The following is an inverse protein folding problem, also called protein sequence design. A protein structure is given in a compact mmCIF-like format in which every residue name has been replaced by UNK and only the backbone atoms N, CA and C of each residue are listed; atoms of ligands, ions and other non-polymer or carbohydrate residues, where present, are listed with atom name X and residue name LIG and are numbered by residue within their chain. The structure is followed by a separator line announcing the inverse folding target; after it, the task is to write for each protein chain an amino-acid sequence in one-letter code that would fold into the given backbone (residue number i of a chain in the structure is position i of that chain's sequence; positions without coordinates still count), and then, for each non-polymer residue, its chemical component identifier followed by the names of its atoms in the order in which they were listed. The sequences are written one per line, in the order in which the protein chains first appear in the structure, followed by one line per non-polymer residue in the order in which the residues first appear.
data_IF_434344599784
#
_entry.id   IF_434344599784
#
_cell.length_a   1.000
_cell.length_b   1.000
_cell.length_c   1.000
_cell.angle_alpha   90.00
_cell.angle_beta   90.00
_cell.angle_gamma   90.00
#
_symmetry.space_group_name_H-M   'P 1'
#
loop_
_entity.id
_entity.type
_entity.pdbx_description
1 polymer ?
#
# COMPACT_ATOMS: atom_id res chain seq x y z
N UNK A 1 15.15 6.03 13.90
CA UNK A 1 14.98 6.01 12.13
C UNK A 1 13.48 4.77 12.51
N UNK A 2 12.93 5.04 11.70
CA UNK A 2 11.24 4.06 11.40
C UNK A 2 12.00 3.65 9.71
N UNK A 3 11.64 2.32 9.63
CA UNK A 3 12.06 1.98 8.07
C UNK A 3 10.49 1.16 7.54
N UNK A 4 10.19 1.50 6.42
CA UNK A 4 9.07 0.68 5.81
C UNK A 4 9.49 0.18 4.89
N UNK A 5 8.75 -1.08 4.03
CA UNK A 5 8.64 -1.63 3.05
C UNK A 5 7.79 -1.61 1.73
N UNK A 6 7.82 -1.62 0.84
CA UNK A 6 6.80 -2.01 -0.28
C UNK A 6 6.58 -3.43 -0.59
N UNK A 7 5.39 -3.32 -0.13
CA UNK A 7 4.45 -5.06 -1.16
C UNK A 7 5.13 -5.30 -2.20
N UNK A 8 5.41 -6.40 -2.83
CA UNK A 8 5.80 -6.95 -4.33
C UNK A 8 4.60 -7.13 -5.23
N UNK A 9 3.62 -6.02 -4.92
CA UNK A 9 2.35 -5.97 -5.82
C UNK A 9 2.33 -5.97 -7.23
N UNK A 10 3.83 -5.38 -8.12
CA UNK A 10 3.88 -5.27 -9.10
C UNK A 10 5.02 -6.79 -9.73
N UNK A 11 5.11 -7.64 -9.04
CA UNK A 11 6.60 -8.53 -9.26
C UNK A 11 6.13 -10.12 -8.52
N UNK A 12 4.93 -10.21 -7.85
CA UNK A 12 4.52 -11.25 -7.08
C UNK A 12 3.51 -10.43 -6.29
N UNK A 13 2.23 -11.35 -6.95
CA UNK A 13 0.68 -10.90 -6.24
C UNK A 13 -0.34 -12.09 -5.89
N UNK A 14 1.14 -13.55 -5.68
CA UNK A 14 -0.06 -14.43 -5.26
C UNK A 14 -0.17 -14.14 -3.62
N UNK A 15 -1.33 -15.15 -3.56
CA UNK A 15 -1.34 -15.38 -1.87
C UNK A 15 -0.32 -15.52 -1.52
N UNK A 16 0.14 -16.56 -1.58
CA UNK A 16 1.68 -17.44 -1.11
C UNK A 16 3.09 -16.07 -0.73
N UNK A 17 3.00 -15.78 -1.96
CA UNK A 17 3.59 -14.49 -2.25
C UNK A 17 3.68 -12.89 -0.90
N UNK A 18 2.29 -12.48 -0.86
CA UNK A 18 1.88 -11.67 0.18
C UNK A 18 2.32 -12.02 1.63
N UNK A 19 2.25 -13.43 1.81
CA UNK A 19 1.94 -13.58 3.28
C UNK A 19 3.17 -13.96 3.24
N UNK A 20 4.17 -14.65 2.96
CA UNK A 20 5.51 -14.89 3.24
C UNK A 20 6.11 -13.61 3.42
N UNK A 21 6.09 -12.65 2.39
CA UNK A 21 6.59 -11.44 2.84
C UNK A 21 6.59 -9.92 3.71
N UNK A 22 4.80 -10.05 3.87
CA UNK A 22 4.97 -9.34 4.64
C UNK A 22 4.78 -10.31 6.07
N UNK A 23 5.12 -11.58 6.84
CA UNK A 23 5.42 -12.23 7.79
C UNK A 23 7.04 -12.19 7.94
N UNK A 24 7.68 -12.21 6.92
CA UNK A 24 9.44 -12.02 6.87
C UNK A 24 9.68 -10.93 7.59
N UNK A 25 9.05 -9.28 6.69
CA UNK A 25 9.20 -8.00 6.95
C UNK A 25 8.86 -7.84 8.76
N UNK A 26 8.10 -8.15 9.01
CA UNK A 26 7.82 -8.16 10.33
C UNK A 26 8.53 -8.59 11.20
N UNK A 27 8.84 -9.91 10.81
CA UNK A 27 10.06 -10.65 12.06
C UNK A 27 11.11 -10.26 12.15
N UNK A 28 11.29 -9.66 10.39
CA UNK A 28 13.14 -8.58 10.57
C UNK A 28 13.19 -7.77 11.45
N UNK A 29 12.07 -7.08 12.04
CA UNK A 29 11.93 -5.84 12.69
C UNK A 29 11.73 -4.86 11.97
N UNK A 30 10.28 -4.78 10.24
CA UNK A 30 10.35 -3.58 9.91
C UNK A 30 9.30 -2.77 10.69
N UNK A 31 9.46 -1.20 10.67
CA UNK A 31 8.24 -0.49 11.10
C UNK A 31 6.83 -0.52 10.24
N UNK A 32 6.64 -0.92 9.22
CA UNK A 32 6.09 -0.45 7.93
C UNK A 32 5.61 -1.50 7.15
N UNK A 33 4.48 -1.66 6.77
CA UNK A 33 4.35 -2.35 5.24
C UNK A 33 3.89 -1.50 3.87
N UNK A 34 3.89 -0.81 2.93
CA UNK A 34 2.99 -0.02 2.20
C UNK A 34 2.87 -0.45 0.94
N UNK A 35 1.74 0.01 0.28
CA UNK A 35 1.24 -0.35 -0.86
C UNK A 35 0.82 0.52 -1.90
N UNK A 36 1.42 0.85 -3.14
CA UNK A 36 0.20 1.82 -4.18
C UNK A 36 -0.33 1.15 -4.89
N UNK A 37 -1.90 2.50 -5.17
CA UNK A 37 -2.82 2.08 -5.25
C UNK A 37 -3.38 3.09 -7.28
N UNK A 38 -3.55 1.68 -8.08
CA UNK A 38 -4.35 2.19 -9.11
C UNK A 38 -5.71 1.15 -9.37
N UNK A 39 -6.66 1.10 -9.70
CA UNK A 39 -7.79 0.69 -9.77
C UNK A 39 -7.76 0.43 -11.48
N UNK A 40 -7.65 1.38 -12.40
CA UNK A 40 -7.49 0.79 -13.45
C UNK A 40 -6.39 1.48 -14.36
N UNK A 41 -5.41 0.77 -15.26
CA UNK A 41 -4.08 1.18 -15.98
C UNK A 41 -4.91 1.45 -17.07
N UNK A 42 -4.82 2.66 -18.13
CA UNK A 42 -5.06 2.65 -19.41
C UNK A 42 -4.46 2.05 -20.63
N UNK A 43 -4.45 1.71 -21.25
CA UNK A 43 -4.00 0.88 -22.22
C UNK A 43 -2.75 2.15 -22.91
N UNK A 44 -3.61 3.46 -23.12
CA UNK A 44 -2.79 5.00 -23.36
C UNK A 44 -2.88 5.96 -22.69
N UNK A 45 -2.00 6.66 -22.28
CA UNK A 45 -2.13 7.87 -21.50
C UNK A 45 -0.97 9.16 -21.30
N UNK A 46 -0.88 10.25 -21.39
CA UNK A 46 -0.12 10.80 -22.14
C UNK A 46 1.38 10.76 -20.65
N UNK A 47 2.90 10.50 -21.37
CA UNK A 47 3.50 10.73 -20.62
C UNK A 47 4.06 11.77 -19.77
N UNK A 48 2.82 11.79 -17.92
CA UNK A 48 3.49 11.95 -17.11
C UNK A 48 3.69 11.73 -15.97
N UNK A 49 4.30 10.34 -15.85
CA UNK A 49 5.03 9.50 -14.61
C UNK A 49 6.09 10.42 -14.43
N UNK A 50 5.88 11.15 -13.03
CA UNK A 50 6.89 11.55 -12.41
C UNK A 50 8.19 11.02 -11.86
N UNK A 51 8.16 9.59 -11.65
CA UNK A 51 9.24 9.21 -11.62
C UNK A 51 10.17 8.49 -12.84
N UNK A 52 9.81 8.95 -14.09
CA UNK A 52 11.16 8.41 -14.87
C UNK A 52 10.89 9.70 -16.20
N UNK A 53 12.61 9.79 -16.65
CA UNK A 53 12.83 11.00 -17.36
C UNK A 53 11.86 10.89 -18.89
N UNK A 54 11.22 9.64 -19.34
CA UNK A 54 10.43 9.73 -20.19
C UNK A 54 9.25 9.67 -20.02
N UNK A 55 8.81 10.10 -18.97
CA UNK A 55 7.66 9.87 -18.50
C UNK A 55 6.30 8.80 -18.53
N UNK A 56 6.86 7.73 -19.01
CA UNK A 56 6.22 6.10 -18.44
C UNK A 56 7.06 5.19 -17.75
N UNK A 57 5.71 4.61 -17.10
CA UNK A 57 6.75 4.15 -16.22
C UNK A 57 6.90 2.32 -16.59
N UNK A 58 7.08 1.25 -15.85
CA UNK A 58 7.50 -0.11 -15.86
C UNK A 58 6.72 -0.74 -16.32
N UNK A 59 5.37 -0.18 -16.08
CA UNK A 59 4.18 -1.02 -15.90
C UNK A 59 3.29 -0.67 -16.74
N UNK A 60 2.47 -1.67 -17.03
CA UNK A 60 1.17 -1.28 -18.04
C UNK A 60 -0.18 -1.68 -18.01
N UNK A 61 -1.12 -1.82 -18.90
CA UNK A 61 -2.47 -2.16 -19.23
C UNK A 61 -2.49 -3.70 -18.20
N UNK A 62 -1.57 -4.23 -19.27
CA UNK A 62 -1.30 -5.95 -18.21
C UNK A 62 -0.82 -6.66 -17.39
N UNK A 63 -0.45 -5.44 -16.49
CA UNK A 63 0.17 -5.79 -15.24
C UNK A 63 -0.93 -5.75 -14.46
N UNK A 64 -0.18 -7.18 -14.17
CA UNK A 64 -1.19 -7.93 -12.11
C UNK A 64 -0.70 -6.55 -11.48
N UNK A 65 -2.00 -5.98 -11.47
CA UNK A 65 -1.78 -5.02 -9.98
C UNK A 65 -3.12 -5.40 -9.21
N UNK A 66 -3.03 -5.87 -7.78
CA UNK A 66 -3.82 -5.86 -6.56
C UNK A 66 -4.25 -4.61 -6.15
N UNK A 67 -5.74 -4.74 -6.01
CA UNK A 67 -6.56 -3.24 -5.05
C UNK A 67 -5.61 -3.17 -3.80
N UNK A 68 -5.48 -1.90 -3.77
CA UNK A 68 -4.22 -1.59 -2.47
C UNK A 68 -5.05 -1.75 -0.88
N UNK A 69 -6.30 -1.76 -1.00
CA UNK A 69 -6.85 -1.19 0.49
C UNK A 69 -7.39 -2.86 0.64
N UNK A 70 -7.77 -3.71 -0.56
CA UNK A 70 -8.21 -5.47 -0.19
C UNK A 70 -6.67 -6.06 -0.19
N UNK A 71 -6.07 -5.87 -0.53
CA UNK A 71 -4.58 -6.24 -0.56
C UNK A 71 -4.10 -5.76 1.60
N UNK A 72 -3.93 -4.79 1.81
CA UNK A 72 -4.13 -4.07 3.02
C UNK A 72 -4.39 -4.78 3.87
N UNK A 73 -6.19 -5.23 4.06
CA UNK A 73 -7.15 -5.76 4.63
C UNK A 73 -6.59 -7.43 4.85
N UNK A 74 -6.24 -7.90 3.92
CA UNK A 74 -5.34 -8.95 3.68
C UNK A 74 -4.25 -9.19 4.92
N UNK A 75 -3.12 -8.44 4.20
CA UNK A 75 -2.27 -8.40 5.17
C UNK A 75 -2.32 -8.09 6.49
N UNK A 76 -3.51 -7.39 6.68
CA UNK A 76 -3.82 -6.97 8.52
C UNK A 76 -3.77 -8.29 9.17
N UNK A 77 -4.67 -9.48 8.54
CA UNK A 77 -4.95 -10.34 9.00
C UNK A 77 -3.74 -11.21 8.90
N UNK A 78 -2.59 -11.08 8.30
CA UNK A 78 -1.86 -11.95 8.72
C UNK A 78 -0.39 -11.49 9.34
N UNK A 79 -0.59 -10.23 9.62
CA UNK A 79 0.52 -9.26 10.62
C UNK A 79 -0.10 -8.90 12.39
N UNK A 80 0.92 -8.64 12.81
CA UNK A 80 0.13 -7.94 14.14
C UNK A 80 0.43 -7.17 14.73
N UNK A 81 2.36 -6.45 14.48
CA UNK A 81 2.86 -5.16 14.84
C UNK A 81 2.81 -4.60 13.38
N UNK A 82 3.39 -4.66 12.48
CA UNK A 82 4.00 -3.90 11.79
C UNK A 82 2.99 -3.24 11.05
N UNK A 83 3.26 -2.01 10.70
CA UNK A 83 2.19 -1.03 10.44
C UNK A 83 1.62 -1.28 9.14
N UNK A 84 0.88 -0.30 8.55
CA UNK A 84 -0.17 -0.65 7.26
C UNK A 84 -0.57 0.14 6.36
N UNK A 85 0.32 0.78 5.42
CA UNK A 85 0.21 2.05 4.72
C UNK A 85 0.26 1.80 2.89
N UNK A 86 -0.76 3.13 2.32
CA UNK A 86 -1.03 3.12 1.37
C UNK A 86 -0.47 4.49 0.88
N UNK A 87 0.62 4.16 -0.07
CA UNK A 87 1.42 5.56 -0.56
C UNK A 87 1.31 5.62 -2.30
N UNK A 88 0.54 6.36 -2.80
CA UNK A 88 -1.07 7.02 -2.01
C UNK A 88 -2.22 6.59 -2.98
N UNK A 89 -3.40 6.81 -2.68
CA UNK A 89 -4.23 6.84 -3.08
C UNK A 89 -4.71 7.80 -3.85
N UNK A 90 -4.70 7.91 -4.64
CA UNK A 90 -5.37 8.66 -5.97
C UNK A 90 -6.56 9.53 -5.40
N UNK A 91 -6.98 10.27 -4.72
CA UNK A 91 -8.16 10.50 -4.58
C UNK A 91 -9.31 10.75 -5.82
N UNK A 92 -8.79 11.12 -7.15
CA UNK A 92 -9.75 10.99 -8.27
C UNK A 92 -10.30 9.73 -8.60
N UNK A 93 -9.87 8.69 -7.98
CA UNK A 93 -10.30 7.65 -8.23
C UNK A 93 -11.12 7.19 -7.52
N UNK A 94 -11.83 7.35 -6.40
CA UNK A 94 -12.78 7.07 -5.42
C UNK A 94 -13.35 8.22 -5.01
N UNK A 95 -14.75 7.82 -4.10
CA UNK A 95 -15.52 8.59 -3.37
C UNK A 95 -15.35 8.52 -2.19
N UNK A 96 -14.85 9.75 -0.97
CA UNK A 96 -14.39 10.30 0.02
C UNK A 96 -15.33 9.24 1.17
N UNK A 97 -16.78 8.91 0.83
CA UNK A 97 -17.44 8.08 2.15
C UNK A 97 -17.04 6.35 1.55
N UNK A 98 -16.83 6.04 0.43
CA UNK A 98 -16.35 4.50 0.67
C UNK A 98 -14.90 4.70 0.34
N UNK A 99 -13.82 5.26 0.91
CA UNK A 99 -12.62 5.61 1.13
C UNK A 99 -12.56 5.58 2.87
N UNK A 100 -13.14 6.18 3.33
CA UNK A 100 -13.61 6.54 4.89
C UNK A 100 -14.06 5.13 5.22
N UNK A 101 -15.13 4.70 4.69
CA UNK A 101 -15.67 2.92 5.27
C UNK A 101 -14.20 2.16 5.39
N UNK A 102 -13.68 2.11 3.86
CA UNK A 102 -12.58 1.23 3.97
C UNK A 102 -11.44 1.05 4.91
N UNK A 103 -10.91 2.59 5.05
CA UNK A 103 -9.82 3.15 5.64
C UNK A 103 -10.13 2.56 7.59
N UNK A 104 -11.85 2.76 7.82
CA UNK A 104 -11.48 2.68 9.04
C UNK A 104 -12.20 0.98 9.22
N UNK A 105 -12.54 0.29 8.53
CA UNK A 105 -12.49 -0.99 8.72
C UNK A 105 -11.10 -1.82 8.51
N UNK A 106 -10.32 -1.34 7.88
CA UNK A 106 -8.93 -1.77 7.89
C UNK A 106 -8.43 -1.31 8.90
N UNK A 107 -8.25 -0.51 9.69
CA UNK A 107 -7.86 0.31 11.08
C UNK A 107 -8.40 -0.59 12.21
N UNK A 108 -9.36 -0.79 12.41
CA UNK A 108 -9.73 -1.75 13.31
C UNK A 108 -9.46 -3.09 13.30
N UNK A 109 -9.45 -3.61 12.25
CA UNK A 109 -9.42 -5.42 11.77
C UNK A 109 -8.03 -5.06 12.00
N UNK A 110 -7.15 -4.49 11.78
CA UNK A 110 -5.56 -3.79 11.88
C UNK A 110 -5.07 -4.08 13.85
N UNK A 111 -5.93 -3.44 14.52
CA UNK A 111 -5.90 -3.32 15.54
C UNK A 111 -5.28 -1.62 15.99
N UNK A 112 -5.67 -0.56 15.24
CA UNK A 112 -5.27 1.04 14.94
C UNK A 112 -3.68 0.48 14.36
N UNK A 113 -3.37 0.23 13.20
CA UNK A 113 -1.99 -0.26 12.73
C UNK A 113 -2.26 0.85 11.42
N UNK A 114 -3.48 1.19 10.54
CA UNK A 114 -3.35 1.57 9.56
C UNK A 114 -2.62 3.01 9.21
N UNK A 115 -2.54 3.42 7.77
CA UNK A 115 -1.92 4.70 7.75
C UNK A 115 -2.30 4.90 6.58
N UNK A 116 -2.87 5.93 6.19
CA UNK A 116 -3.49 6.60 4.58
C UNK A 116 -2.49 7.48 3.89
N UNK A 117 -2.04 7.38 2.71
CA UNK A 117 -0.96 8.09 2.64
C UNK A 117 -2.49 8.24 0.88
N UNK A 118 -2.69 9.84 0.68
CA UNK A 118 -3.75 10.53 -0.45
C UNK A 118 -3.11 11.24 -1.16
N UNK A 119 -3.08 11.38 -2.53
CA UNK A 119 -2.34 12.12 -3.38
C UNK A 119 -3.99 12.87 -4.50
N UNK A 120 -3.49 14.08 -5.07
CA UNK A 120 -4.68 14.07 -6.53
C UNK A 120 -4.52 13.32 -7.32
N UNK A 121 -3.45 12.70 -7.48
CA UNK A 121 -3.90 11.50 -8.64
C UNK A 121 -2.92 12.17 -10.32
N UNK A 122 -1.88 11.88 -10.69
CA UNK A 122 -1.49 11.75 -12.05
C UNK A 122 -1.68 11.21 -13.37
N UNK A 123 -2.27 10.64 -12.70
CA UNK A 123 -3.12 9.25 -14.25
C UNK A 123 -4.32 9.95 -14.64
N UNK A 124 -4.69 10.80 -15.04
CA UNK A 124 -5.93 11.84 -15.34
C UNK A 124 -6.93 10.93 -16.43
N UNK A 125 -6.59 9.11 -17.36
CA UNK A 125 -6.82 8.89 -18.11
C UNK A 125 -7.68 7.61 -16.93
N UNK A 126 -6.95 7.50 -15.88
CA UNK A 126 -8.06 6.21 -14.73
C UNK A 126 -9.43 7.19 -14.58
N UNK A 127 -8.62 8.32 -13.92
CA UNK A 127 -10.29 8.82 -13.17
C UNK A 127 -10.96 9.18 -14.66
N UNK A 128 -10.92 9.36 -16.11
CA UNK A 128 -11.78 9.09 -16.24
C UNK A 128 -12.45 8.05 -16.98
N UNK A 129 -11.65 6.81 -17.19
CA UNK A 129 -12.31 5.47 -17.29
C UNK A 129 -13.40 5.16 -16.22
N UNK A 130 -13.02 5.56 -14.84
CA UNK A 130 -13.95 5.57 -13.51
C UNK A 130 -15.19 6.38 -13.83
N UNK A 131 -15.31 7.28 -15.01
CA UNK A 131 -16.30 8.55 -14.94
C UNK A 131 -16.14 9.97 -14.16
N UNK A 132 -14.61 9.76 -13.02
CA UNK A 132 -14.48 10.94 -11.91
C UNK A 132 -14.23 12.29 -12.76
N UNK A 133 -14.27 13.26 -12.01
CA UNK A 133 -13.92 14.27 -12.05
C UNK A 133 -12.56 14.51 -12.34
N UNK A 134 -11.72 15.19 -12.92
CA UNK A 134 -10.05 15.75 -13.18
C UNK A 134 -9.70 17.35 -12.89
N UNK A 135 -10.90 17.76 -12.69
CA UNK A 135 -10.86 19.33 -11.89
C UNK A 135 -10.50 19.37 -11.07
N UNK A 136 -9.92 20.68 -10.39
CA UNK A 136 -9.55 21.58 -9.61
C UNK A 136 -8.71 20.13 -8.32
N UNK A 137 -7.75 18.94 -8.74
CA UNK A 137 -7.70 18.20 -7.74
C UNK A 137 -6.61 18.55 -6.38
N UNK A 138 -6.49 19.29 -6.45
CA UNK A 138 -6.22 19.85 -4.86
C UNK A 138 -7.12 20.39 -4.01
N UNK A 139 -7.99 21.31 -4.50
CA UNK A 139 -9.36 21.64 -4.08
C UNK A 139 -10.63 20.62 -3.52
N UNK A 140 -10.09 19.26 -4.24
CA UNK A 140 -10.88 18.16 -4.74
C UNK A 140 -10.50 17.36 -3.11
N UNK A 141 -9.22 17.10 -3.25
CA UNK A 141 -8.48 16.57 -2.46
C UNK A 141 -8.38 17.35 -0.66
N UNK A 142 -8.26 18.58 -0.68
CA UNK A 142 -8.72 19.15 0.47
C UNK A 142 -10.17 18.92 1.30
N UNK A 143 -11.33 18.96 0.37
CA UNK A 143 -13.12 18.58 0.64
C UNK A 143 -12.90 17.11 0.86
N UNK A 144 -12.16 16.26 0.36
CA UNK A 144 -11.81 15.09 0.39
C UNK A 144 -11.42 14.69 2.03
N UNK A 145 -10.51 15.17 2.20
CA UNK A 145 -9.99 15.17 3.45
C UNK A 145 -10.62 15.20 4.71
N UNK A 146 -11.38 16.34 4.61
CA UNK A 146 -12.24 17.24 5.70
C UNK A 146 -13.38 15.91 5.86
N UNK A 147 -14.22 15.35 4.93
CA UNK A 147 -15.46 14.38 4.40
C UNK A 147 -14.48 13.41 5.57
N UNK A 148 -13.14 13.02 5.29
CA UNK A 148 -12.78 11.66 5.84
C UNK A 148 -12.65 11.90 7.34
N UNK A 149 -12.07 13.21 7.84
CA UNK A 149 -12.04 13.54 9.07
C UNK A 149 -13.71 13.59 9.92
N UNK A 150 -14.48 14.29 9.24
CA UNK A 150 -15.60 13.96 9.61
C UNK A 150 -16.24 12.95 10.02
N UNK A 151 -16.40 11.89 8.97
CA UNK A 151 -16.82 10.42 9.10
C UNK A 151 -15.95 9.40 10.29
N UNK A 152 -14.85 10.16 10.56
CA UNK A 152 -13.94 9.41 11.80
C UNK A 152 -14.32 9.74 12.80
N UNK A 153 -14.67 11.09 12.92
CA UNK A 153 -14.96 11.69 14.77
C UNK A 153 -16.35 11.81 14.56
N UNK A 154 -17.43 11.87 13.70
CA UNK A 154 -19.01 12.12 14.30
C UNK A 154 -19.76 10.98 13.88
N UNK A 155 -20.64 10.38 14.97
CA UNK A 155 -21.70 9.18 14.33
C UNK A 155 -22.27 9.96 13.69
N UNK A 156 -22.44 10.97 13.28
CA UNK A 156 -23.10 11.14 11.75
C UNK A 156 -22.76 12.58 11.47
N UNK A 157 -22.92 12.88 10.19
CA UNK A 157 -22.69 13.49 9.43
C UNK A 157 -23.49 14.42 8.13
N UNK A 158 -23.56 15.54 7.79
CA UNK A 158 -23.93 15.70 6.28
C UNK A 158 -22.77 16.45 6.10
N UNK A 159 -22.47 17.24 4.51
CA UNK A 159 -21.31 17.96 3.88
C UNK A 159 -22.05 18.93 2.59
N UNK A 160 -22.05 19.84 2.89
CA UNK A 160 -22.42 20.43 1.38
C UNK A 160 -20.82 21.59 0.89
N UNK A 161 -20.47 20.72 0.05
CA UNK A 161 -19.10 21.32 0.08
C UNK A 161 -19.36 21.95 -1.44
N UNK A 162 -17.91 22.46 -2.19
CA UNK A 162 -17.94 22.70 -3.65
C UNK A 162 -17.97 21.91 -4.67
N UNK A 163 -17.77 20.46 -4.23
CA UNK A 163 -17.40 19.80 -4.47
C UNK A 163 -18.08 17.92 -5.03
N UNK A 164 -18.33 18.06 -3.20
CA UNK A 164 -19.40 17.17 -2.26
C UNK A 164 -20.49 17.54 -1.79
N UNK A 165 -21.71 16.80 -2.36
CA UNK A 165 -22.75 16.92 -1.27
C UNK A 165 -23.25 15.76 -0.75
N UNK A 166 -23.09 15.10 0.65
CA UNK A 166 -23.36 14.61 1.15
C UNK A 166 -24.46 14.38 1.91
N UNK A 167 -25.79 13.62 1.86
CA UNK A 167 -27.02 14.31 2.95
C UNK A 167 -26.54 13.87 3.88
N UNK A 168 -27.66 13.68 5.21
CA UNK A 168 -26.80 13.21 7.05
C UNK A 168 -26.47 11.59 6.97
N UNK A 169 -25.62 11.34 7.15
CA UNK A 169 -25.04 9.89 6.78
C UNK A 169 -24.35 9.52 8.13
N UNK A 170 -24.27 7.91 8.69
CA UNK A 170 -23.19 7.42 9.23
C UNK A 170 -22.21 6.29 8.55
N UNK A 171 -21.25 6.75 8.94
CA UNK A 171 -19.84 5.64 8.65
C UNK A 171 -19.40 5.08 9.42
N UNK A 172 -19.63 3.46 9.34
CA UNK A 172 -19.53 2.54 10.81
C UNK A 172 -18.34 1.87 9.80
N UNK A 173 -17.52 0.74 10.54
CA UNK A 173 -16.53 1.33 12.17
C UNK A 173 -16.18 3.03 11.70
N UNK A 174 -16.02 3.57 13.23
CA UNK A 174 -15.18 4.45 13.28
C UNK A 174 -13.87 3.56 13.77
N UNK A 175 -12.87 4.75 12.80
CA UNK A 175 -11.22 3.86 13.26
C UNK A 175 -10.83 3.64 14.64
N UNK A 176 -10.09 2.84 15.44
CA UNK A 176 -10.19 2.73 16.66
C UNK A 176 -8.79 4.21 16.83
N UNK A 177 -7.98 4.43 15.83
CA UNK A 177 -7.18 5.42 16.02
C UNK A 177 -7.75 6.83 15.75
N UNK A 178 -9.48 7.07 15.59
CA UNK A 178 -10.82 8.25 15.87
C UNK A 178 -9.94 9.34 14.52
N UNK A 179 -10.07 10.43 14.54
CA UNK A 179 -10.11 11.72 13.71
C UNK A 179 -8.42 11.52 13.42
N UNK A 180 -7.40 10.98 14.81
CA UNK A 180 -6.27 11.42 14.69
C UNK A 180 -5.59 10.06 13.61
N UNK A 181 -6.15 9.10 12.81
CA UNK A 181 -5.88 8.32 12.04
C UNK A 181 -4.48 9.05 11.14
N UNK A 182 -3.78 8.26 11.29
CA UNK A 182 -2.38 9.41 10.27
C UNK A 182 -2.53 8.86 8.59
N UNK A 183 -2.99 10.30 8.26
CA UNK A 183 -3.03 10.55 6.89
C UNK A 183 -1.81 11.92 6.42
N UNK A 184 -1.23 11.03 4.91
CA UNK A 184 0.12 11.30 4.77
C UNK A 184 -0.37 11.92 3.03
N UNK A 185 0.70 13.22 2.73
CA UNK A 185 -0.29 14.11 1.27
C UNK A 185 1.15 13.48 0.40
N UNK A 186 0.51 12.98 -0.50
CA UNK A 186 1.62 13.06 -1.77
C UNK A 186 1.85 13.86 -2.33
N UNK A 187 2.62 14.59 -2.85
CA UNK A 187 2.65 15.34 -4.03
C UNK A 187 3.52 15.66 -5.21
N UNK A 188 3.65 16.45 -5.88
CA UNK A 188 5.14 16.86 -6.86
C UNK A 188 4.70 18.48 -6.86
N UNK A 189 6.16 19.02 -6.12
CA UNK A 189 6.14 20.89 -6.93
C UNK A 189 5.42 21.30 -5.42
N UNK A 190 5.28 22.66 -5.15
CA UNK A 190 5.89 23.49 -3.89
C UNK A 190 4.22 23.56 -2.99
N UNK A 191 3.71 23.18 -3.60
CA UNK A 191 2.47 22.98 -2.73
C UNK A 191 2.15 21.74 -2.17
N UNK A 192 3.11 20.87 -2.37
CA UNK A 192 3.40 19.49 -1.85
C UNK A 192 3.79 19.46 -0.29
N UNK A 193 4.90 20.73 -0.28
CA UNK A 193 5.93 20.55 1.43
C UNK A 193 5.09 20.85 2.45
N UNK A 194 3.79 21.03 2.18
CA UNK A 194 2.28 21.57 3.57
C UNK A 194 1.92 19.76 3.50
N UNK A 195 2.23 19.27 4.51
CA UNK A 195 2.22 18.12 5.50
C UNK A 195 2.33 17.18 5.32
N UNK A 196 3.29 16.97 6.90
CA UNK A 196 3.54 15.54 7.45
C UNK A 196 4.60 14.65 6.77
N UNK A 197 5.47 14.85 7.63
CA UNK A 197 6.61 13.63 7.40
C UNK A 197 6.85 12.14 6.61
N UNK A 198 8.05 11.82 6.49
CA UNK A 198 8.96 11.43 5.58
C UNK A 198 8.71 9.79 5.40
N UNK A 199 8.76 9.26 4.27
CA UNK A 199 8.50 7.73 3.72
C UNK A 199 9.24 7.51 2.47
N UNK A 200 10.97 6.68 3.12
CA UNK A 200 11.61 6.09 2.09
C UNK A 200 10.65 5.31 1.71
N UNK A 201 10.70 5.42 0.04
CA UNK A 201 9.95 4.21 -0.62
C UNK A 201 11.12 3.62 -1.14
N UNK A 202 11.11 2.07 -1.00
CA UNK A 202 12.29 1.24 -1.52
C UNK A 202 11.19 0.60 -2.50
N UNK A 203 10.64 1.35 -3.72
CA UNK A 203 10.48 0.57 -4.97
C UNK A 203 11.32 -0.24 -5.57
N UNK A 204 10.59 -1.70 -6.15
CA UNK A 204 10.95 -2.81 -6.75
C UNK A 204 11.89 -2.76 -7.87
N UNK A 205 11.37 -1.75 -8.41
CA UNK A 205 11.73 -1.13 -9.85
C UNK A 205 13.51 -0.80 -10.11
N UNK A 206 13.94 -0.64 -8.95
CA UNK A 206 15.90 -0.02 -8.56
C UNK A 206 15.52 1.30 -9.23
N UNK A 207 14.47 2.02 -9.18
CA UNK A 207 14.48 3.28 -9.20
C UNK A 207 15.45 4.07 -7.55
N UNK A 208 16.33 4.85 -7.76
CA UNK A 208 16.93 5.55 -6.98
C UNK A 208 15.90 6.53 -5.75
N UNK A 209 16.17 6.05 -4.82
CA UNK A 209 15.12 6.69 -3.63
C UNK A 209 16.12 8.61 -3.63
N UNK A 210 15.00 9.43 -4.85
CA UNK A 210 14.80 10.77 -4.54
C UNK A 210 14.83 11.03 -3.17
N UNK A 211 15.45 10.79 -1.96
CA UNK A 211 15.29 11.97 -0.73
C UNK A 211 16.41 12.48 -0.95
N UNK A 212 16.79 13.91 -1.19
CA UNK A 212 18.33 14.49 -1.44
C UNK A 212 18.24 15.33 0.15
N UNK A 213 19.58 15.34 0.93
CA UNK A 213 20.41 14.29 1.23
C UNK A 213 20.40 12.92 2.37
N UNK A 214 21.52 11.72 2.47
CA UNK A 214 21.21 11.12 3.35
C UNK A 214 21.24 9.73 3.45
N UNK A 215 22.57 9.26 2.60
CA UNK A 215 22.14 7.57 2.40
C UNK A 215 22.15 7.05 3.90
N UNK A 216 20.96 6.06 3.63
CA UNK A 216 20.81 4.74 4.73
C UNK A 216 22.30 3.98 4.76
N UNK A 217 21.84 3.74 5.97
CA UNK A 217 23.81 2.76 6.82
C UNK A 217 23.67 1.63 5.47
N UNK A 218 24.56 1.07 5.24
CA UNK A 218 24.92 0.20 4.58
C UNK A 218 24.89 -0.87 5.24
N UNK A 219 24.16 -1.62 6.54
CA UNK A 219 23.78 -2.60 7.34
C UNK A 219 22.08 -2.53 7.14
N UNK A 220 21.71 -1.93 6.86
CA UNK A 220 20.41 -1.38 6.72
C UNK A 220 19.50 -1.80 5.26
N UNK A 221 20.61 -1.14 4.31
CA UNK A 221 20.58 -2.02 2.47
C UNK A 221 20.89 -2.78 2.92
N UNK A 222 21.78 -3.75 3.20
CA UNK A 222 21.95 -5.45 3.36
C UNK A 222 20.41 -5.96 4.02
N UNK A 223 19.74 -5.41 5.24
CA UNK A 223 18.50 -5.91 5.66
C UNK A 223 17.37 -6.16 4.42
N UNK A 224 17.13 -4.83 4.02
CA UNK A 224 16.37 -4.72 2.84
C UNK A 224 17.03 -6.11 1.78
N UNK A 225 17.99 -5.90 1.07
CA UNK A 225 18.15 -6.60 0.44
C UNK A 225 18.00 -8.40 0.94
N UNK A 226 18.58 -8.38 1.81
CA UNK A 226 17.99 -9.94 2.57
C UNK A 226 16.25 -10.29 2.38
N UNK A 227 15.60 -9.17 3.02
CA UNK A 227 14.36 -9.74 3.00
C UNK A 227 13.73 -9.47 1.57
N UNK A 228 14.50 -8.95 0.66
CA UNK A 228 13.93 -9.05 -0.83
C UNK A 228 14.74 -10.13 -1.19
N UNK A 229 15.49 -10.84 -1.17
CA UNK A 229 16.41 -11.95 -1.54
C UNK A 229 15.09 -13.08 -0.89
N UNK A 230 15.16 -13.40 0.28
CA UNK A 230 13.88 -14.33 0.73
C UNK A 230 12.70 -14.28 0.36
N UNK A 231 12.19 -13.17 0.00
CA UNK A 231 10.95 -13.14 -0.56
C UNK A 231 11.36 -13.29 -2.53
N UNK A 232 12.22 -13.67 -3.21
CA UNK A 232 12.92 -13.72 -4.04
C UNK A 232 13.22 -15.49 -3.91
N UNK A 233 13.83 -15.84 -3.21
CA UNK A 233 14.08 -17.62 -2.74
C UNK A 233 12.72 -17.96 -2.47
N UNK A 234 11.48 -17.83 -2.05
CA UNK A 234 10.27 -17.84 -1.96
C UNK A 234 9.66 -18.20 -3.32
N UNK A 235 9.83 -17.18 -4.75
CA UNK A 235 9.75 -18.14 -5.63
C UNK A 235 10.22 -19.82 -6.08
N UNK A 236 9.76 -20.40 -5.49
CA UNK A 236 10.32 -21.96 -6.08
C UNK A 236 9.53 -21.78 -7.50
N UNK A 237 10.51 -22.49 -8.85
CA UNK A 237 9.72 -22.16 -9.94
C UNK A 237 8.33 -22.75 -10.12
N UNK A 238 7.38 -22.11 -10.61
CA UNK A 238 6.34 -22.64 -11.00
C UNK A 238 5.89 -23.51 -11.96
N UNK A 239 6.28 -24.51 -11.59
CA UNK A 239 6.02 -25.70 -11.84
C UNK A 239 5.80 -26.04 -13.02
N UNK A 240 5.70 -26.02 -14.62
CA UNK A 240 4.78 -26.16 -15.41
C UNK A 240 4.03 -27.73 -15.27
N UNK A 241 2.69 -28.08 -14.73
CA UNK A 241 2.40 -29.11 -14.80
C UNK A 241 2.29 -30.39 -16.09
N UNK A 242 2.99 -31.26 -15.21
CA UNK A 242 3.08 -32.45 -14.76
C UNK A 242 2.89 -33.11 -13.97
N UNK A 243 1.85 -34.18 -14.10
CA UNK A 243 1.47 -35.36 -12.63
C UNK A 243 2.70 -36.18 -12.58
N UNK A 244 3.05 -36.20 -11.65
CA UNK A 244 3.45 -37.19 -11.05
C UNK A 244 3.51 -37.43 -9.40
N UNK A 245 2.99 -38.10 -8.45
CA UNK A 245 3.12 -38.09 -6.58
C UNK A 245 4.59 -38.28 -6.27
N UNK A 246 4.62 -37.21 -5.08
CA UNK A 246 5.90 -37.87 -3.80
C UNK A 246 5.28 -37.42 -2.74
N UNK A 247 5.04 -38.07 -2.11
CA UNK A 247 4.86 -38.33 -0.36
C UNK A 247 5.86 -37.54 0.65
N UNK A 248 5.47 -36.10 0.98
CA UNK A 248 6.38 -35.52 2.02
C UNK A 248 6.63 -36.43 3.37
N UNK A 249 7.31 -36.88 3.77
CA UNK A 249 7.19 -37.94 5.06
C UNK A 249 7.97 -37.52 6.11
N UNK A 250 7.18 -37.50 7.42
CA UNK A 250 7.30 -37.67 8.24
C UNK A 250 8.61 -38.55 8.82
N UNK A 251 9.58 -38.13 9.82
CA UNK A 251 10.37 -38.40 10.92
C UNK A 251 11.22 -37.58 11.45
N UNK A 252 10.74 -37.64 12.66
CA UNK A 252 10.23 -38.49 14.11
C UNK A 252 12.30 -38.83 14.29
N UNK A 253 12.24 -38.13 15.27
CA UNK A 253 13.77 -38.68 16.22
C UNK A 253 13.72 -40.12 16.83
N UNK A 254 14.90 -40.78 16.95
CA UNK A 254 15.36 -41.81 17.73
C UNK A 254 16.87 -41.85 17.77
N UNK A 255 17.15 -41.84 19.49
CA UNK A 255 18.36 -41.91 19.90
C UNK A 255 18.87 -43.42 19.64
N UNK A 256 20.45 -43.96 19.63
CA UNK A 256 21.00 -45.09 20.44
C UNK A 256 22.12 -44.94 20.24
N UNK A 257 22.45 -44.29 21.57
CA UNK A 257 23.22 -45.84 22.13
C UNK A 257 24.30 -46.14 21.87
N UNK A 258 25.75 -46.11 22.31
CA UNK A 258 26.87 -46.96 22.29
C UNK A 258 27.32 -47.35 23.58
N UNK A 259 27.93 -48.63 23.80
CA UNK A 259 28.24 -49.14 24.45
C UNK A 259 29.17 -49.84 24.00
N UNK A 260 30.43 -49.86 24.38
CA UNK A 260 31.50 -50.35 23.84
C UNK A 260 32.55 -49.77 24.48
#
# INVERSE_FOLDING_TARGET
MRVGLDLPVLTATSREAVLAYARAAESLGFDSLWSNSHTVVPVTFAPRYPYSADGRPVWNATSSWPDAMTTMAFVAAATERVRLGIAVVPLITTHPIRLAKQVATIDVLSKGRFELGVGGGWLVEEAQALGNPTDHPVARMEETIEILRLAWREPTFSYDGRFWKIPPVGVNPRPLQGERLPLWIGGHGDAAVRVGRWVVHLGADGGEARGIPGEAPRSERDRAARGVASARACRGPVARSRARDARCGRGSARRRSTLG
#
